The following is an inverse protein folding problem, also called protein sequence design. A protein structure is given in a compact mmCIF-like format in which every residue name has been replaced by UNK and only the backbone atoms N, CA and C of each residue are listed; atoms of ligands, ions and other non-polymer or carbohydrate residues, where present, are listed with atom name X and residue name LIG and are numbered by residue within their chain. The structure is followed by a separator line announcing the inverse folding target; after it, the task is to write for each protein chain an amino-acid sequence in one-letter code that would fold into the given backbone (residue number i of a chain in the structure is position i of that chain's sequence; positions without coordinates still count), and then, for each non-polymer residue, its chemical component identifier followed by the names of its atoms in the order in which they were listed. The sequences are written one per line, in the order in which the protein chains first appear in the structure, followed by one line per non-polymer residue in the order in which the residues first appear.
data_IF_460575792215
#
_entry.id   IF_460575792215
#
_cell.length_a   1.000
_cell.length_b   1.000
_cell.length_c   1.000
_cell.angle_alpha   90.00
_cell.angle_beta   90.00
_cell.angle_gamma   90.00
#
_symmetry.space_group_name_H-M   'P 1'
#
loop_
_entity.id
_entity.type
_entity.pdbx_description
1 polymer ?
#
# COMPACT_ATOMS: atom_id res chain seq x y z
N UNK A 1 -28.93 1.07 3.10
CA UNK A 1 -27.89 2.49 2.60
C UNK A 1 -26.36 2.39 3.59
N UNK A 2 -26.38 2.51 4.91
CA UNK A 2 -25.13 2.07 5.53
C UNK A 2 -24.40 0.47 5.08
N UNK A 3 -24.82 0.06 5.12
CA UNK A 3 -24.13 -1.29 4.90
C UNK A 3 -23.33 -1.25 3.25
N UNK A 4 -23.82 -0.62 2.60
CA UNK A 4 -23.28 -0.71 1.38
C UNK A 4 -21.77 0.05 1.72
N UNK A 5 -21.79 1.52 2.35
CA UNK A 5 -20.87 2.28 2.75
C UNK A 5 -19.70 1.56 2.91
N UNK A 6 -20.45 0.72 4.05
CA UNK A 6 -19.52 -0.17 5.37
C UNK A 6 -18.80 -1.09 4.10
N UNK A 7 -19.47 -1.80 3.54
CA UNK A 7 -18.47 -3.13 2.70
C UNK A 7 -17.72 -2.34 1.88
N UNK A 8 -18.10 -0.75 1.30
CA UNK A 8 -16.97 0.06 0.56
C UNK A 8 -15.54 0.29 1.07
N UNK A 9 -16.05 0.44 2.61
CA UNK A 9 -14.59 0.99 3.47
C UNK A 9 -13.98 -0.26 3.25
N UNK A 10 -14.59 -1.41 3.92
CA UNK A 10 -14.12 -2.75 4.00
C UNK A 10 -13.18 -3.41 2.80
N UNK A 11 -13.59 -3.21 1.74
CA UNK A 11 -13.08 -3.37 0.37
C UNK A 11 -12.08 -2.53 -0.39
N UNK A 12 -12.07 -0.98 0.23
CA UNK A 12 -10.81 -0.27 0.12
C UNK A 12 -9.93 -0.72 1.41
N UNK A 13 -9.86 -0.78 2.18
CA UNK A 13 -8.89 -1.57 3.24
C UNK A 13 -8.57 -3.05 2.70
N UNK A 14 -8.78 -3.54 2.18
CA UNK A 14 -8.40 -4.56 1.59
C UNK A 14 -7.29 -4.80 0.70
N UNK A 15 -7.83 -3.95 -0.45
CA UNK A 15 -6.95 -3.92 -1.86
C UNK A 15 -5.88 -3.03 -1.42
N UNK A 16 -5.85 -2.54 -0.33
CA UNK A 16 -4.48 -1.35 -0.16
C UNK A 16 -3.60 -2.30 0.96
N UNK A 17 -2.11 -2.32 -0.10
CA UNK A 17 -1.01 -3.13 0.45
C UNK A 17 -0.20 -2.12 1.66
N UNK A 18 -0.08 -0.59 0.62
CA UNK A 18 0.40 0.51 1.57
C UNK A 18 -0.19 1.56 1.24
N UNK A 19 -0.81 2.55 1.95
CA UNK A 19 -1.65 3.60 2.20
C UNK A 19 -2.42 3.79 3.53
N UNK A 20 -3.23 4.72 3.08
CA UNK A 20 -4.78 5.37 4.21
C UNK A 20 -5.41 5.59 3.27
N UNK A 21 -6.96 5.38 4.09
CA UNK A 21 -8.17 5.08 3.94
C UNK A 21 -8.11 6.53 4.82
N UNK A 22 -9.19 7.84 4.60
CA UNK A 22 -9.73 8.57 5.41
C UNK A 22 -11.20 8.90 4.66
N UNK A 23 -11.70 9.24 5.99
CA UNK A 23 -13.12 8.65 6.25
C UNK A 23 -13.42 10.41 6.70
N UNK A 24 -14.30 11.03 5.89
CA UNK A 24 -14.77 12.47 6.53
C UNK A 24 -16.15 12.12 6.74
N UNK A 25 -17.00 12.41 8.30
CA UNK A 25 -18.27 12.47 8.60
C UNK A 25 -18.37 13.78 9.10
N UNK A 26 -19.81 14.19 8.20
CA UNK A 26 -20.66 15.12 8.98
C UNK A 26 -22.19 15.02 9.43
N UNK A 27 -22.44 15.55 10.38
CA UNK A 27 -23.73 15.03 10.63
C UNK A 27 -24.54 13.67 11.02
N UNK A 28 -23.22 12.95 11.53
CA UNK A 28 -23.36 11.79 12.22
C UNK A 28 -23.37 10.67 10.54
N UNK A 29 -23.24 11.28 9.46
CA UNK A 29 -23.56 10.31 7.97
C UNK A 29 -21.85 10.18 7.88
N UNK A 30 -21.50 9.41 6.51
CA UNK A 30 -20.06 9.24 6.10
C UNK A 30 -20.82 10.30 4.25
N UNK A 31 -20.31 11.32 4.67
CA UNK A 31 -19.73 12.28 3.20
C UNK A 31 -18.77 12.14 2.35
N UNK A 32 -17.87 11.86 2.70
CA UNK A 32 -16.81 11.50 1.67
C UNK A 32 -15.71 10.39 1.87
N UNK A 33 -15.26 9.33 1.34
CA UNK A 33 -14.05 8.05 1.62
C UNK A 33 -13.16 8.36 0.38
N UNK A 34 -11.96 8.81 0.94
CA UNK A 34 -10.73 8.82 0.12
C UNK A 34 -9.71 7.80 0.34
N UNK A 35 -9.39 7.24 -0.61
CA UNK A 35 -8.49 5.75 -0.57
C UNK A 35 -6.90 6.36 -1.32
N UNK A 36 -5.92 6.32 -0.80
CA UNK A 36 -4.46 6.60 -0.97
C UNK A 36 -3.87 5.87 -1.41
N UNK A 37 -3.24 5.03 -2.37
CA UNK A 37 -2.72 3.97 -2.46
C UNK A 37 -1.13 4.01 -2.69
N UNK A 38 -0.05 3.64 -2.02
CA UNK A 38 1.23 3.93 -2.07
C UNK A 38 2.10 2.61 -2.68
N UNK A 39 2.73 2.45 -3.90
CA UNK A 39 3.24 1.72 -4.41
C UNK A 39 5.23 1.55 -4.00
N UNK A 40 5.53 1.04 -3.16
CA UNK A 40 7.01 1.37 -2.49
C UNK A 40 7.78 0.31 -3.87
N UNK A 41 8.53 1.07 -4.33
CA UNK A 41 9.43 0.51 -5.53
C UNK A 41 10.64 0.17 -4.19
N UNK A 42 11.24 -1.27 -4.32
CA UNK A 42 12.21 -1.75 -3.20
C UNK A 42 13.26 -0.91 -4.37
N UNK A 43 14.28 -0.05 -3.36
CA UNK A 43 15.23 0.38 -3.57
C UNK A 43 16.20 -0.76 -4.45
N UNK A 44 17.12 0.08 -5.39
CA UNK A 44 17.50 -1.07 -5.97
C UNK A 44 18.84 -1.78 -5.23
N UNK A 45 19.13 -1.21 -4.44
CA UNK A 45 20.31 -1.53 -3.21
C UNK A 45 20.47 -2.53 -2.96
N UNK A 46 18.89 -3.47 -2.46
CA UNK A 46 19.16 -4.92 -2.02
C UNK A 46 19.76 -5.64 -3.34
N UNK A 47 19.20 -5.51 -4.33
CA UNK A 47 19.92 -6.31 -5.68
C UNK A 47 21.14 -6.13 -5.98
N UNK A 48 21.82 -4.93 -5.97
CA UNK A 48 22.82 -4.79 -6.25
C UNK A 48 24.08 -5.08 -5.27
N UNK A 49 23.69 -5.29 -3.98
CA UNK A 49 24.29 -5.97 -3.07
C UNK A 49 24.63 -7.05 -3.68
N UNK A 50 23.49 -8.01 -3.91
CA UNK A 50 23.34 -9.43 -4.40
C UNK A 50 24.47 -9.73 -5.20
N UNK A 51 24.24 -9.11 -6.33
CA UNK A 51 24.88 -9.21 -7.78
C UNK A 51 26.32 -9.21 -7.19
N UNK A 52 27.13 -7.80 -6.80
CA UNK A 52 28.17 -7.65 -6.31
C UNK A 52 29.27 -9.34 -5.31
N UNK A 53 28.27 -9.87 -4.80
CA UNK A 53 28.17 -11.41 -3.52
C UNK A 53 28.83 -12.25 -4.45
N UNK A 54 27.99 -12.16 -5.67
CA UNK A 54 28.30 -13.56 -6.64
C UNK A 54 29.46 -12.97 -7.68
N UNK A 55 30.19 -12.51 -7.92
CA UNK A 55 30.67 -12.02 -8.45
C UNK A 55 32.09 -12.37 -7.89
N UNK A 56 32.36 -11.68 -6.81
CA UNK A 56 33.71 -12.02 -5.83
C UNK A 56 33.76 -13.69 -5.49
N UNK A 57 33.10 -14.39 -6.09
CA UNK A 57 33.48 -15.86 -5.90
C UNK A 57 33.84 -16.52 -6.96
N UNK A 58 34.05 -16.31 -8.33
CA UNK A 58 34.32 -16.46 -9.22
C UNK A 58 35.74 -15.99 -9.82
N UNK A 59 36.43 -15.70 -8.79
CA UNK A 59 37.99 -14.93 -8.62
C UNK A 59 38.70 -15.50 -7.70
N UNK A 60 38.58 -16.86 -7.57
CA UNK A 60 39.57 -17.85 -6.84
C UNK A 60 39.77 -18.95 -7.34
#
# INVERSE_FOLDING_TARGET
MDEQKLNFILSALKGIEYGSVVITIHNGQITQVDTTEKTRFPAHQENLRIQKAKQGRYRS
#
